data_IF_917711024674
#
_entry.id   IF_917711024674
#
_cell.length_a   1.000
_cell.length_b   1.000
_cell.length_c   1.000
_cell.angle_alpha   90.00
_cell.angle_beta   90.00
_cell.angle_gamma   90.00
#
_symmetry.space_group_name_H-M   'P 1'
#
loop_
_entity.id
_entity.type
_entity.pdbx_description
1 polymer ?
#
# COMPACT_ATOMS: atom_id res chain seq x y z
N UNK A 1 -14.79 22.16 4.92
CA UNK A 1 -14.90 22.83 6.31
C UNK A 1 -15.86 22.54 6.98
N UNK A 2 -15.46 21.36 7.86
CA UNK A 2 -16.28 21.64 9.20
C UNK A 2 -17.62 22.28 10.04
N UNK A 3 -18.89 22.34 10.04
CA UNK A 3 -19.74 22.94 10.42
C UNK A 3 -19.08 23.81 11.88
N UNK A 4 -18.36 22.93 13.30
CA UNK A 4 -17.68 23.54 13.53
C UNK A 4 -16.58 24.56 13.23
N UNK A 5 -16.19 24.39 11.91
CA UNK A 5 -14.86 25.21 11.60
C UNK A 5 -15.47 26.65 10.73
N UNK A 6 -16.72 26.62 10.30
CA UNK A 6 -17.44 27.54 10.38
C UNK A 6 -18.59 28.15 10.87
N UNK A 7 -18.76 27.64 12.44
CA UNK A 7 -19.10 28.50 13.32
C UNK A 7 -18.68 29.18 14.12
N UNK A 8 -16.76 28.60 13.87
CA UNK A 8 -15.60 29.27 14.91
C UNK A 8 -15.34 30.53 14.26
N UNK A 9 -15.34 30.59 12.54
CA UNK A 9 -14.74 31.50 11.57
C UNK A 9 -15.74 32.58 11.95
N UNK A 10 -17.07 32.23 11.48
CA UNK A 10 -18.25 33.13 11.59
C UNK A 10 -18.13 34.15 13.44
N UNK A 11 -17.75 33.17 14.40
CA UNK A 11 -17.62 34.04 15.46
C UNK A 11 -16.45 34.97 15.80
N UNK A 12 -15.42 34.50 15.18
CA UNK A 12 -14.11 35.31 14.94
C UNK A 12 -14.28 36.61 14.13
N UNK A 13 -15.45 36.47 13.18
CA UNK A 13 -15.28 37.23 12.57
C UNK A 13 -16.14 38.95 12.85
N UNK A 14 -17.57 38.39 13.95
CA UNK A 14 -18.20 38.76 14.72
C UNK A 14 -17.39 39.96 15.65
N UNK A 15 -16.47 38.84 16.52
CA UNK A 15 -15.70 39.88 17.34
C UNK A 15 -14.72 40.86 16.49
N UNK A 16 -14.13 40.61 15.80
CA UNK A 16 -13.14 41.23 14.99
C UNK A 16 -13.97 42.74 14.22
N UNK A 17 -15.18 42.30 14.16
CA UNK A 17 -16.28 43.29 13.37
C UNK A 17 -16.53 44.55 14.73
N UNK A 18 -16.63 43.70 16.31
CA UNK A 18 -16.71 44.13 17.41
C UNK A 18 -15.84 45.14 18.09
N UNK A 19 -14.32 44.95 17.59
CA UNK A 19 -13.16 45.07 18.18
C UNK A 19 -12.97 46.46 17.21
N UNK A 20 -13.26 46.37 16.20
CA UNK A 20 -12.86 47.16 14.91
C UNK A 20 -14.16 48.92 15.81
N UNK A 21 -15.12 48.11 16.00
CA UNK A 21 -16.18 49.55 16.47
C UNK A 21 -15.35 49.65 17.86
N UNK A 22 -15.13 49.23 18.87
CA UNK A 22 -14.26 49.74 19.63
C UNK A 22 -13.22 50.64 19.90
N UNK A 23 -12.51 49.96 18.74
CA UNK A 23 -11.13 50.76 18.40
C UNK A 23 -11.67 52.15 18.03
N UNK A 24 -12.39 52.41 16.97
CA UNK A 24 -13.04 53.80 16.28
C UNK A 24 -13.77 54.45 17.24
N UNK A 25 -14.50 53.96 17.96
CA UNK A 25 -14.99 54.28 19.31
C UNK A 25 -14.04 54.78 19.86
N UNK A 26 -13.15 54.74 20.63
CA UNK A 26 -12.08 55.08 21.57
C UNK A 26 -11.42 56.41 20.55
N UNK A 27 -11.03 56.15 19.47
CA UNK A 27 -10.33 57.21 18.04
C UNK A 27 -11.96 58.07 18.21
N UNK A 28 -12.70 58.21 19.07
CA UNK A 28 -13.85 59.32 18.53
C UNK A 28 -14.40 59.40 17.03
N UNK A 29 -14.65 58.42 16.28
CA UNK A 29 -14.91 58.33 15.34
C UNK A 29 -16.20 58.31 15.05
N UNK A 30 -17.02 59.05 14.30
CA UNK A 30 -18.66 59.28 14.27
C UNK A 30 -19.10 57.75 13.37
N UNK A 31 -19.42 56.63 14.30
CA UNK A 31 -19.23 55.02 14.02
C UNK A 31 -20.56 54.65 13.73
N UNK A 32 -22.08 55.40 14.53
CA UNK A 32 -23.42 55.08 14.37
C UNK A 32 -23.49 54.20 15.84
N UNK A 33 -24.51 53.74 15.91
CA UNK A 33 -24.82 52.96 17.92
C UNK A 33 -24.28 51.63 17.43
N UNK A 34 -24.17 51.16 18.50
CA UNK A 34 -24.05 49.84 18.93
C UNK A 34 -24.49 48.82 18.33
N UNK A 35 -26.17 49.30 18.14
CA UNK A 35 -27.06 48.35 17.98
C UNK A 35 -27.13 48.36 16.17
N UNK A 36 -26.61 49.33 15.90
CA UNK A 36 -26.69 48.93 14.56
C UNK A 36 -25.30 47.95 13.65
N UNK A 37 -24.41 48.28 14.37
CA UNK A 37 -23.23 47.15 14.22
C UNK A 37 -23.86 45.51 14.37
N UNK A 38 -24.61 45.44 15.82
CA UNK A 38 -24.97 44.26 16.45
C UNK A 38 -26.20 43.63 14.98
N UNK A 39 -27.19 44.53 14.54
CA UNK A 39 -27.41 43.80 13.87
C UNK A 39 -26.96 44.08 12.36
N UNK A 40 -26.01 44.83 12.01
CA UNK A 40 -24.84 44.04 10.85
C UNK A 40 -24.50 42.83 10.68
N UNK A 41 -23.95 42.61 12.09
CA UNK A 41 -23.88 41.22 12.02
C UNK A 41 -24.72 40.05 12.49
N UNK A 42 -25.49 39.99 12.80
CA UNK A 42 -26.86 39.64 12.83
C UNK A 42 -27.15 39.01 11.69
N UNK A 43 -27.79 40.20 10.59
CA UNK A 43 -27.89 39.93 9.06
C UNK A 43 -26.72 39.03 8.58
N UNK A 44 -25.55 39.30 8.75
CA UNK A 44 -24.57 38.77 8.29
C UNK A 44 -24.37 36.81 8.27
N UNK A 45 -24.66 36.57 9.80
CA UNK A 45 -24.90 35.78 10.36
C UNK A 45 -26.33 35.11 9.58
N UNK A 46 -27.29 35.51 9.49
CA UNK A 46 -28.54 35.01 8.42
C UNK A 46 -28.13 34.36 7.19
N UNK A 47 -27.52 35.41 6.33
CA UNK A 47 -26.54 35.18 5.35
C UNK A 47 -26.24 33.91 5.13
N UNK A 48 -24.93 34.01 6.35
CA UNK A 48 -24.62 32.66 6.06
C UNK A 48 -24.83 31.39 6.02
N UNK A 49 -25.96 31.33 7.36
CA UNK A 49 -26.65 30.25 7.59
C UNK A 49 -27.80 29.92 6.30
N UNK A 50 -28.96 31.18 5.23
CA UNK A 50 -29.63 31.00 4.15
C UNK A 50 -28.44 30.13 3.42
N UNK A 51 -27.27 31.08 3.57
CA UNK A 51 -26.36 31.00 1.83
C UNK A 51 -26.24 29.65 2.10
N UNK A 52 -25.89 28.57 2.99
CA UNK A 52 -24.79 27.24 2.99
C UNK A 52 -25.60 26.05 3.66
N UNK A 53 -26.46 26.45 4.75
CA UNK A 53 -27.59 25.11 5.10
C UNK A 53 -28.57 24.55 3.86
N UNK A 54 -29.10 25.27 3.02
CA UNK A 54 -30.35 24.53 2.13
C UNK A 54 -29.50 24.19 0.85
N UNK A 55 -28.36 25.22 0.19
CA UNK A 55 -27.69 24.86 -0.67
C UNK A 55 -26.66 23.20 -0.38
N UNK A 56 -26.12 22.97 1.03
CA UNK A 56 -25.48 21.86 1.34
C UNK A 56 -26.27 20.88 1.40
N UNK A 57 -27.52 20.83 1.70
CA UNK A 57 -28.38 19.69 2.05
C UNK A 57 -28.82 19.58 0.45
N UNK A 58 -29.16 20.58 -0.38
CA UNK A 58 -29.51 19.98 -1.90
C UNK A 58 -28.42 19.57 -2.61
N UNK A 59 -27.33 19.88 -2.54
CA UNK A 59 -26.61 19.39 -3.32
C UNK A 59 -25.90 17.75 -2.50
N UNK A 60 -25.76 18.02 -1.36
CA UNK A 60 -25.57 16.30 -0.40
C UNK A 60 -26.60 15.75 -1.29
N UNK A 61 -27.82 15.58 -1.66
CA UNK A 61 -28.91 15.08 -1.81
C UNK A 61 -28.33 14.36 -3.56
N UNK A 62 -28.07 15.07 -3.93
CA UNK A 62 -27.56 15.05 -5.40
C UNK A 62 -26.57 14.46 -5.46
N UNK A 63 -25.73 14.33 -4.90
CA UNK A 63 -24.23 13.96 -4.92
C UNK A 63 -24.89 12.17 -4.46
N UNK A 64 -25.72 12.00 -3.15
CA UNK A 64 -26.37 10.66 -3.32
C UNK A 64 -26.66 9.51 -4.21
N UNK A 65 -27.84 11.01 -5.13
CA UNK A 65 -28.64 9.87 -6.59
C UNK A 65 -27.58 10.23 -7.69
N UNK A 66 -26.46 10.91 -8.01
CA UNK A 66 -25.22 10.50 -8.44
C UNK A 66 -24.25 9.26 -8.26
N UNK A 67 -23.77 8.84 -6.98
CA UNK A 67 -23.47 7.85 -6.68
C UNK A 67 -24.12 6.29 -6.72
N UNK A 68 -25.72 6.93 -6.40
CA UNK A 68 -26.32 5.49 -6.76
C UNK A 68 -26.55 4.97 -8.62
N UNK A 69 -26.40 6.54 -8.91
CA UNK A 69 -26.22 5.99 -10.49
C UNK A 69 -25.15 4.98 -11.04
N UNK A 70 -23.86 5.74 -10.56
CA UNK A 70 -22.27 4.86 -10.60
C UNK A 70 -22.31 3.60 -10.46
N UNK A 71 -23.25 3.42 -9.10
CA UNK A 71 -23.41 2.10 -8.46
C UNK A 71 -24.56 1.10 -9.24
N UNK A 72 -25.21 1.48 -9.51
CA UNK A 72 -25.90 1.11 -10.32
C UNK A 72 -25.53 0.85 -12.31
N UNK A 73 -24.42 1.71 -12.35
CA UNK A 73 -23.75 1.44 -13.83
C UNK A 73 -22.47 0.39 -13.75
N UNK A 74 -22.32 0.06 -12.14
CA UNK A 74 -21.44 -1.35 -11.90
C UNK A 74 -22.19 -1.91 -11.83
N UNK A 75 -23.47 -2.31 -11.58
CA UNK A 75 -24.43 -3.46 -11.24
C UNK A 75 -24.52 -3.86 -9.88
N UNK A 76 -24.37 -2.76 -8.93
CA UNK A 76 -24.80 -3.32 -7.51
C UNK A 76 -26.08 -2.67 -7.60
N UNK A 77 -26.77 -3.69 -6.60
CA UNK A 77 -28.26 -3.25 -6.52
C UNK A 77 -28.29 -1.90 -5.82
N UNK A 78 -29.33 -0.73 -5.93
CA UNK A 78 -29.44 0.30 -4.79
C UNK A 78 -31.17 0.46 -4.66
N UNK A 79 -31.38 -0.04 -3.89
CA UNK A 79 -33.20 0.38 -3.66
C UNK A 79 -33.68 1.47 -4.10
N UNK A 80 -34.50 1.47 -4.64
CA UNK A 80 -35.17 2.63 -5.54
C UNK A 80 -35.68 4.01 -4.45
N UNK A 81 -36.44 3.34 -3.28
CA UNK A 81 -36.97 4.17 -2.42
C UNK A 81 -35.90 5.34 -2.02
N UNK A 82 -34.37 4.57 -1.71
CA UNK A 82 -33.54 5.48 -1.63
C UNK A 82 -33.22 6.23 -2.25
N UNK A 83 -33.37 6.51 -3.43
CA UNK A 83 -33.12 7.68 -4.56
C UNK A 83 -34.02 8.10 -4.78
N UNK A 84 -35.42 7.62 -5.00
CA UNK A 84 -36.51 8.54 -4.96
C UNK A 84 -36.45 9.29 -3.48
N UNK A 85 -36.29 8.97 -2.41
CA UNK A 85 -36.05 10.10 -1.11
C UNK A 85 -34.85 11.21 -1.17
N UNK A 86 -33.94 10.78 -1.84
CA UNK A 86 -32.75 11.93 -1.96
C UNK A 86 -32.98 12.45 -3.10
N UNK A 87 -33.73 12.30 -4.33
CA UNK A 87 -34.59 13.31 -5.49
C UNK A 87 -35.66 14.10 -4.62
N UNK A 88 -36.83 13.90 -3.71
CA UNK A 88 -37.54 14.34 -2.83
C UNK A 88 -36.67 15.38 -1.99
N UNK A 89 -35.54 15.31 -1.19
CA UNK A 89 -35.09 15.93 -0.33
C UNK A 89 -34.19 16.91 -1.30
N UNK A 90 -33.46 16.76 -2.60
CA UNK A 90 -32.78 17.84 -3.41
C UNK A 90 -33.94 18.81 -4.02
N UNK A 91 -34.97 18.64 -4.29
CA UNK A 91 -36.08 19.56 -4.61
C UNK A 91 -36.18 20.57 -3.91
N UNK A 92 -36.98 19.61 -2.72
CA UNK A 92 -37.18 20.44 -1.93
C UNK A 92 -36.08 21.50 -0.83
N UNK A 93 -34.87 21.21 -0.89
CA UNK A 93 -33.95 21.89 -0.30
C UNK A 93 -33.29 23.02 -1.55
N UNK A 94 -33.44 23.11 -2.41
CA UNK A 94 -33.82 24.06 -3.82
C UNK A 94 -34.85 24.58 -3.75
N UNK A 95 -35.80 24.42 -3.65
CA UNK A 95 -37.23 25.32 -3.22
C UNK A 95 -37.02 26.25 -2.16
N UNK A 96 -36.62 25.42 -0.78
CA UNK A 96 -36.17 26.35 0.54
C UNK A 96 -35.07 27.14 0.12
N UNK A 97 -34.00 27.26 -0.67
CA UNK A 97 -32.96 27.77 -0.63
C UNK A 97 -33.10 29.21 -1.45
N UNK A 98 -33.47 29.04 -2.61
CA UNK A 98 -33.83 29.93 -2.96
C UNK A 98 -35.16 30.84 -2.50
N UNK A 99 -36.59 30.10 -1.63
CA UNK A 99 -37.76 30.66 -1.63
C UNK A 99 -37.00 31.49 -0.30
N UNK A 100 -35.91 30.64 0.82
CA UNK A 100 -35.15 31.76 1.68
C UNK A 100 -34.59 32.84 1.33
N UNK A 101 -33.96 33.14 0.11
CA UNK A 101 -32.65 34.09 -0.27
C UNK A 101 -33.79 35.23 -0.76
N UNK A 102 -34.96 34.74 -1.75
CA UNK A 102 -36.15 35.58 -1.91
C UNK A 102 -36.98 36.30 -0.67
N UNK A 103 -37.14 35.78 0.05
CA UNK A 103 -37.70 36.24 1.18
C UNK A 103 -37.08 36.90 1.95
N UNK A 104 -35.67 36.89 2.56
CA UNK A 104 -34.72 37.65 2.56
C UNK A 104 -34.27 39.16 2.14
N UNK A 105 -34.48 38.94 0.84
CA UNK A 105 -34.38 40.06 0.13
C UNK A 105 -35.76 41.30 -0.10
N UNK A 106 -36.95 40.73 0.04
CA UNK A 106 -38.65 41.31 0.23
C UNK A 106 -38.51 41.70 1.11
N UNK A 107 -37.92 41.03 2.71
CA UNK A 107 -37.80 41.43 4.27
C UNK A 107 -36.63 43.31 3.71
N UNK A 108 -35.80 42.18 3.82
CA UNK A 108 -34.86 43.76 3.53
C UNK A 108 -35.01 45.04 2.84
N UNK A 109 -35.71 44.16 1.54
CA UNK A 109 -36.81 45.60 0.64
C UNK A 109 -37.66 46.62 1.82
N UNK A 110 -38.25 45.96 2.10
CA UNK A 110 -39.10 46.26 2.89
C UNK A 110 -38.84 47.11 4.24
N UNK A 111 -38.12 46.69 4.81
CA UNK A 111 -37.32 47.21 5.57
C UNK A 111 -36.80 48.65 5.17
N UNK A 112 -35.75 48.76 3.80
CA UNK A 112 -35.36 50.53 3.32
C UNK A 112 -36.66 50.65 2.83
N UNK A 113 -37.69 50.39 2.48
CA UNK A 113 -38.88 51.27 1.88
C UNK A 113 -39.44 52.04 3.08
N UNK A 114 -39.75 51.28 4.36
CA UNK A 114 -40.10 51.85 5.35
C UNK A 114 -39.01 52.52 6.52
N UNK A 115 -38.06 52.94 5.82
CA UNK A 115 -36.50 53.98 6.35
C UNK A 115 -35.65 53.36 7.44
N UNK A 116 -36.15 52.06 7.82
CA UNK A 116 -35.51 51.46 8.89
C UNK A 116 -34.38 51.09 8.99
N UNK A 117 -34.11 50.69 8.00
CA UNK A 117 -32.63 50.43 7.56
C UNK A 117 -31.95 50.89 6.27
N UNK A 118 -30.87 51.60 6.64
CA UNK A 118 -30.39 52.92 5.65
C UNK A 118 -29.41 51.53 3.91
N UNK A 119 -28.94 50.29 5.12
CA UNK A 119 -28.42 49.80 3.60
C UNK A 119 -29.38 48.07 3.23
N UNK A 120 -30.67 48.72 3.81
CA UNK A 120 -31.93 47.71 3.03
C UNK A 120 -31.91 47.22 1.47
N UNK A 121 -31.97 48.03 1.03
CA UNK A 121 -31.13 48.44 -0.68
C UNK A 121 -30.38 47.39 -0.96
N UNK A 122 -29.03 47.71 -0.86
CA UNK A 122 -28.06 46.81 -1.01
C UNK A 122 -28.11 45.72 -0.93
N UNK A 123 -28.22 45.49 1.07
CA UNK A 123 -28.75 43.70 1.35
C UNK A 123 -29.90 43.15 0.88
N UNK A 124 -30.54 43.76 0.18
CA UNK A 124 -31.28 43.08 -0.87
C UNK A 124 -30.71 42.74 -2.11
N UNK A 125 -29.72 43.59 -2.81
CA UNK A 125 -29.25 42.86 -4.10
C UNK A 125 -28.07 41.98 -3.53
N UNK A 126 -27.50 42.14 -2.15
CA UNK A 126 -26.32 41.12 -2.12
C UNK A 126 -27.12 39.39 -1.91
N UNK A 127 -28.33 39.56 -1.24
CA UNK A 127 -29.13 38.16 -0.95
C UNK A 127 -29.46 37.69 -2.01
N UNK A 128 -29.91 38.59 -3.32
CA UNK A 128 -30.37 37.91 -4.46
C UNK A 128 -28.83 37.19 -4.97
N UNK A 129 -27.49 37.89 -5.03
CA UNK A 129 -26.46 37.66 -6.12
C UNK A 129 -26.30 36.40 -5.08
N UNK A 130 -26.38 36.38 -3.63
CA UNK A 130 -25.83 34.99 -3.11
C UNK A 130 -26.49 33.74 -3.22
N UNK A 131 -27.47 33.96 -4.26
CA UNK A 131 -28.28 33.02 -4.16
C UNK A 131 -27.77 31.68 -4.99
N UNK A 132 -26.80 32.44 -6.41
CA UNK A 132 -25.84 32.06 -7.23
C UNK A 132 -24.45 31.42 -6.69
N UNK A 133 -23.91 31.83 -5.87
CA UNK A 133 -22.65 31.58 -5.39
C UNK A 133 -22.30 30.02 -4.31
N UNK A 134 -23.24 29.63 -4.16
CA UNK A 134 -22.70 27.87 -4.26
C UNK A 134 -23.38 27.05 -4.89
N UNK A 135 -24.41 27.39 -6.05
CA UNK A 135 -24.38 27.01 -7.33
C UNK A 135 -23.04 27.21 -8.29
N UNK A 136 -22.85 28.28 -8.62
CA UNK A 136 -21.58 28.30 -9.13
C UNK A 136 -20.07 27.79 -8.28
N UNK A 137 -20.25 27.88 -7.03
CA UNK A 137 -18.87 26.48 -6.62
C UNK A 137 -18.81 25.27 -6.75
N UNK A 138 -19.94 25.12 -6.17
CA UNK A 138 -20.53 23.23 -7.13
C UNK A 138 -19.84 22.77 -8.47
N UNK A 139 -20.56 24.19 -9.40
CA UNK A 139 -20.90 23.79 -10.47
C UNK A 139 -18.49 23.65 -11.03
N UNK A 140 -18.40 24.46 -10.13
CA UNK A 140 -16.59 24.82 -10.58
C UNK A 140 -15.61 23.86 -9.97
N UNK A 141 -16.27 22.87 -8.63
CA UNK A 141 -15.60 20.90 -8.18
C UNK A 141 -16.05 20.26 -9.05
N UNK A 142 -17.34 20.33 -9.70
CA UNK A 142 -18.06 19.01 -10.53
C UNK A 142 -17.01 19.39 -11.95
N UNK A 143 -16.47 20.27 -12.54
CA UNK A 143 -16.33 20.78 -13.88
C UNK A 143 -14.70 20.81 -13.26
N UNK A 144 -14.10 20.16 -12.53
CA UNK A 144 -12.41 20.54 -11.87
C UNK A 144 -12.20 18.98 -11.63
N UNK A 145 -13.08 18.39 -11.12
CA UNK A 145 -13.07 17.00 -10.64
C UNK A 145 -13.48 15.69 -12.07
N UNK A 146 -14.49 16.24 -12.88
CA UNK A 146 -14.57 15.95 -14.44
C UNK A 146 -13.10 16.17 -15.14
N UNK A 147 -12.61 17.27 -15.29
CA UNK A 147 -11.09 17.39 -15.90
C UNK A 147 -10.01 16.91 -15.37
N UNK A 148 -9.75 16.34 -13.88
CA UNK A 148 -9.31 15.50 -13.22
C UNK A 148 -9.56 14.21 -13.73
N UNK A 149 -10.34 13.82 -13.74
CA UNK A 149 -10.75 12.42 -13.84
C UNK A 149 -10.30 12.25 -15.33
N UNK A 150 -10.34 12.83 -16.15
CA UNK A 150 -10.06 12.55 -17.49
C UNK A 150 -8.71 12.78 -17.74
N UNK A 151 -8.20 13.78 -17.36
CA UNK A 151 -6.54 13.72 -16.72
C UNK A 151 -5.78 12.56 -16.40
N UNK A 152 -6.55 11.95 -15.43
CA UNK A 152 -5.83 10.66 -15.13
C UNK A 152 -5.76 9.69 -16.17
N UNK A 153 -7.14 9.54 -16.87
CA UNK A 153 -7.28 8.02 -18.16
C UNK A 153 -6.31 8.54 -18.98
N UNK A 154 -5.97 10.08 -19.14
CA UNK A 154 -4.64 9.70 -20.28
C UNK A 154 -3.52 9.99 -19.82
N UNK A 155 -3.30 10.12 -18.50
CA UNK A 155 -1.89 9.90 -17.84
C UNK A 155 -1.86 8.71 -17.19
N UNK A 156 -2.49 7.76 -17.21
CA UNK A 156 -2.72 6.31 -16.92
C UNK A 156 -3.54 5.76 -17.78
N UNK A 157 -3.08 5.11 -18.60
CA UNK A 157 -4.44 4.78 -19.69
C UNK A 157 -4.07 3.39 -18.98
N UNK A 158 -5.92 2.58 -18.78
CA UNK A 158 -6.53 1.28 -18.95
C UNK A 158 -5.16 0.21 -19.44
N UNK A 159 -4.73 0.59 -20.41
CA UNK A 159 -3.60 -0.57 -20.83
C UNK A 159 -2.33 -1.28 -20.35
N UNK A 160 -1.70 -0.12 -20.04
CA UNK A 160 -0.59 0.54 -18.87
C UNK A 160 -0.71 -0.12 -17.43
N UNK A 161 -2.33 -0.14 -16.70
CA UNK A 161 -2.44 -0.54 -15.64
C UNK A 161 -2.81 -2.24 -15.71
N UNK A 162 -3.70 -2.50 -17.05
CA UNK A 162 -3.36 -3.99 -17.48
C UNK A 162 -1.98 -4.70 -17.20
N UNK A 163 -1.36 -3.84 -18.30
CA UNK A 163 -0.05 -4.73 -18.59
C UNK A 163 0.96 -4.70 -17.15
N UNK A 164 0.80 -4.00 -16.35
CA UNK A 164 1.15 -3.52 -15.31
C UNK A 164 1.09 -4.80 -14.49
N UNK A 165 -0.14 -5.08 -14.40
CA UNK A 165 -1.25 -6.20 -13.43
C UNK A 165 -0.25 -7.74 -13.89
N UNK A 166 -0.60 -7.66 -15.29
CA UNK A 166 -0.12 -8.82 -15.86
C UNK A 166 1.88 -9.10 -15.69
N UNK A 167 2.10 -7.96 -15.99
CA UNK A 167 3.63 -8.46 -15.12
C UNK A 167 3.61 -8.66 -14.02
N UNK A 168 3.38 -7.86 -13.10
CA UNK A 168 3.54 -8.29 -12.07
C UNK A 168 2.66 -10.15 -11.59
N UNK A 169 2.05 -10.43 -11.88
CA UNK A 169 1.18 -12.17 -11.81
C UNK A 169 2.79 -12.95 -12.37
N UNK A 170 2.86 -12.45 -13.84
CA UNK A 170 4.13 -13.22 -14.08
C UNK A 170 5.54 -13.05 -13.13
N UNK A 171 5.67 -11.96 -13.06
CA UNK A 171 6.87 -11.70 -11.59
C UNK A 171 6.41 -12.93 -10.39
N UNK A 172 5.37 -12.71 -9.72
CA UNK A 172 4.41 -13.92 -8.43
C UNK A 172 4.77 -15.40 -8.91
N UNK A 173 4.69 -15.49 -10.49
CA UNK A 173 4.46 -16.93 -10.62
C UNK A 173 5.96 -17.43 -10.67
N UNK A 174 6.40 -16.54 -11.52
CA UNK A 174 8.08 -16.72 -11.57
C UNK A 174 8.75 -17.23 -10.21
N UNK A 175 8.78 -16.39 -9.24
CA UNK A 175 8.70 -16.26 -8.11
C UNK A 175 8.42 -17.65 -7.20
N UNK A 176 6.77 -17.67 -7.28
CA UNK A 176 6.94 -18.97 -6.76
C UNK A 176 7.58 -20.61 -7.30
N UNK A 177 7.43 -20.30 -8.89
CA UNK A 177 8.44 -21.35 -9.84
C UNK A 177 9.59 -21.69 -9.40
N UNK A 178 10.63 -20.45 -8.85
CA UNK A 178 11.57 -20.45 -8.35
C UNK A 178 11.88 -21.25 -6.89
N UNK A 179 10.81 -20.48 -5.89
CA UNK A 179 10.81 -21.52 -4.95
C UNK A 179 10.64 -22.63 -4.53
N UNK A 180 9.37 -22.92 -5.74
CA UNK A 180 9.55 -24.75 -5.28
C UNK A 180 10.78 -25.59 -6.03
N UNK A 181 11.41 -24.78 -7.35
CA UNK A 181 12.63 -25.29 -7.45
C UNK A 181 13.86 -25.27 -6.21
N UNK A 182 13.83 -24.12 -5.61
CA UNK A 182 14.63 -24.08 -4.49
C UNK A 182 14.83 -24.62 -3.38
N UNK A 183 13.21 -25.31 -2.96
CA UNK A 183 13.23 -26.42 -1.99
C UNK A 183 13.52 -27.31 -1.17
N UNK A 184 14.75 -27.46 -0.63
CA UNK A 184 14.94 -28.90 0.02
C UNK A 184 14.13 -29.89 0.30
N UNK A 185 13.02 -29.08 0.97
CA UNK A 185 11.96 -30.51 1.62
C UNK A 185 11.27 -31.05 0.35
N UNK A 186 11.38 -30.44 -0.38
CA UNK A 186 10.28 -31.14 -1.54
C UNK A 186 10.70 -32.11 -2.88
N UNK A 187 10.36 -33.21 -2.79
CA UNK A 187 10.95 -34.28 -3.48
C UNK A 187 10.96 -33.47 -5.25
N UNK A 188 12.26 -34.15 -5.65
CA UNK A 188 11.94 -33.85 -6.76
C UNK A 188 12.52 -32.61 -7.28
N UNK A 189 12.67 -31.78 -6.41
CA UNK A 189 12.96 -30.12 -6.40
C UNK A 189 14.81 -30.11 -7.02
N UNK A 190 15.23 -29.01 -7.64
CA UNK A 190 16.22 -28.87 -7.97
C UNK A 190 17.27 -29.23 -6.95
N UNK A 191 16.82 -28.29 -5.90
CA UNK A 191 18.13 -28.38 -4.68
C UNK A 191 17.72 -29.47 -3.62
N UNK A 192 16.53 -30.14 -3.69
CA UNK A 192 16.63 -31.92 -3.41
C UNK A 192 17.69 -32.93 -3.94
N UNK A 193 17.61 -33.13 -5.17
CA UNK A 193 17.99 -33.59 -5.97
C UNK A 193 20.09 -33.26 -5.78
N UNK A 194 20.02 -32.12 -5.75
CA UNK A 194 21.56 -31.67 -5.55
C UNK A 194 21.94 -32.15 -4.42
N UNK A 195 21.35 -32.48 -2.93
CA UNK A 195 21.47 -32.41 -1.59
C UNK A 195 21.92 -34.07 -1.61
N UNK A 196 20.58 -34.44 -2.58
CA UNK A 196 21.04 -36.12 -2.83
C UNK A 196 22.02 -36.63 -3.64
N UNK A 197 22.40 -36.16 -4.77
CA UNK A 197 23.47 -36.53 -5.31
C UNK A 197 25.01 -36.08 -4.64
N UNK A 198 25.36 -35.00 -4.25
CA UNK A 198 26.09 -34.36 -2.96
C UNK A 198 26.40 -35.77 -1.76
N UNK A 199 25.35 -36.10 -1.39
CA UNK A 199 25.22 -36.93 -0.58
C UNK A 199 26.10 -38.80 -1.09
N UNK A 200 25.23 -39.02 -2.13
CA UNK A 200 25.82 -39.78 -2.74
C UNK A 200 27.57 -40.03 -3.26
N UNK A 201 27.72 -38.81 -3.28
CA UNK A 201 28.76 -38.75 -3.56
C UNK A 201 30.06 -38.97 -2.38
N UNK A 202 29.75 -38.28 -1.68
CA UNK A 202 30.39 -38.58 0.01
C UNK A 202 30.71 -40.00 0.55
N UNK A 203 28.80 -40.52 0.24
CA UNK A 203 29.23 -41.85 0.74
C UNK A 203 29.90 -42.88 -0.48
N UNK A 204 30.49 -42.83 -1.71
CA UNK A 204 31.11 -43.17 -2.67
C UNK A 204 32.81 -42.87 -2.43
N UNK A 205 32.94 -41.20 -2.10
CA UNK A 205 34.51 -41.01 -1.55
C UNK A 205 34.61 -41.95 -0.28
N UNK A 206 33.63 -42.02 0.76
CA UNK A 206 33.94 -42.91 2.01
C UNK A 206 34.08 -44.23 2.00
N UNK A 207 33.64 -45.10 0.67
CA UNK A 207 33.92 -46.42 0.20
C UNK A 207 35.16 -46.48 -0.18
N UNK A 208 35.15 -45.31 -1.32
CA UNK A 208 37.00 -45.56 -1.96
C UNK A 208 37.48 -45.51 -0.90
N UNK A 209 37.69 -44.51 0.21
CA UNK A 209 39.02 -44.63 1.11
C UNK A 209 39.00 -45.73 2.25
N UNK A 210 37.81 -46.59 2.57
CA UNK A 210 37.68 -47.54 3.28
C UNK A 210 38.46 -48.72 2.26
N UNK A 211 38.40 -48.93 0.97
CA UNK A 211 38.68 -49.86 0.72
C UNK A 211 40.44 -49.41 0.03
N UNK A 212 40.45 -48.42 -0.08
CA UNK A 212 42.32 -47.62 0.09
C UNK A 212 42.69 -48.71 1.25
N UNK A 213 42.14 -47.90 2.26
CA UNK A 213 43.01 -48.46 3.65
C UNK A 213 42.88 -50.20 3.88
N UNK A 214 41.59 -51.08 3.43
CA UNK A 214 41.83 -52.55 3.38
C UNK A 214 42.98 -52.70 2.43
N UNK A 215 43.19 -52.37 1.21
CA UNK A 215 44.24 -52.80 0.45
C UNK A 215 45.83 -52.34 1.00
N UNK A 216 45.81 -51.33 1.18
CA UNK A 216 47.23 -50.94 2.03
C UNK A 216 47.08 -51.97 3.33
N UNK A 217 46.09 -52.48 3.80
CA UNK A 217 46.68 -53.50 5.09
C UNK A 217 46.83 -54.77 4.31
N UNK A 218 46.34 -55.21 3.07
CA UNK A 218 46.20 -56.49 2.54
C UNK A 218 47.69 -56.71 2.33
N UNK A 219 48.41 -55.21 1.29
CA UNK A 219 49.32 -55.45 0.43
C UNK A 219 50.62 -55.36 1.82
N UNK A 220 50.41 -54.82 3.19
CA UNK A 220 51.03 -54.62 4.32
C UNK A 220 51.62 -56.54 4.87
N UNK A 221 50.27 -56.84 4.99
CA UNK A 221 50.38 -58.32 5.25
C UNK A 221 51.03 -59.25 4.27
N UNK A 222 50.47 -59.24 2.96
CA UNK A 222 51.26 -59.57 1.82
C UNK A 222 52.88 -59.38 2.21
N UNK A 223 53.55 -58.37 2.19
CA UNK A 223 54.86 -58.10 2.55
C UNK A 223 55.30 -58.60 3.42
N UNK A 224 54.98 -58.66 4.26
CA UNK A 224 55.31 -59.70 5.68
C UNK A 224 55.33 -60.69 5.76
N UNK A 225 54.49 -61.37 4.79
CA UNK A 225 54.56 -62.65 4.99
C UNK A 225 55.09 -63.55 3.75
N UNK A 226 55.40 -62.25 2.43
CA UNK A 226 56.76 -62.53 1.63
C UNK A 226 57.70 -62.80 2.43
N UNK A 227 58.16 -61.33 2.84
CA UNK A 227 59.20 -61.30 3.99
C UNK A 227 60.04 -62.78 4.57
N UNK A 228 58.56 -63.21 6.00
CA UNK A 228 58.83 -64.52 6.53
C UNK A 228 59.02 -65.73 5.28
N UNK A 229 58.34 -65.72 4.04
CA UNK A 229 58.44 -66.74 3.41
C UNK A 229 60.30 -66.49 2.67
N UNK A 230 60.86 -65.53 2.39
CA UNK A 230 61.92 -65.49 2.02
C UNK A 230 63.14 -65.61 3.08
N UNK A 231 62.91 -65.31 4.02
CA UNK A 231 63.46 -65.58 5.56
C UNK A 231 63.93 -66.91 5.60
N UNK A 232 62.45 -67.99 5.25
CA UNK A 232 62.12 -69.31 5.63
C UNK A 232 63.12 -70.24 4.84
N UNK A 233 62.99 -69.86 3.31
CA UNK A 233 63.64 -70.54 2.13
C UNK A 233 65.08 -70.05 2.29
N UNK A 234 65.41 -68.76 2.37
CA UNK A 234 66.98 -68.44 3.07
C UNK A 234 67.70 -69.81 4.09
N UNK A 235 66.74 -70.33 5.16
CA UNK A 235 67.55 -70.45 6.12
C UNK A 235 67.37 -72.07 5.51
N UNK A 236 66.49 -72.54 4.97
CA UNK A 236 66.49 -73.73 4.24
C UNK A 236 67.88 -73.85 3.32
N UNK A 237 68.03 -72.81 2.93
CA UNK A 237 69.00 -72.96 1.56
C UNK A 237 70.10 -72.87 2.32
N UNK A 238 70.76 -72.63 3.45
CA UNK A 238 71.86 -72.32 3.93
C UNK A 238 72.11 -73.65 5.10
N UNK A 239 70.91 -74.00 5.15
CA UNK A 239 71.24 -75.54 6.16
C UNK A 239 71.49 -76.55 5.17
N UNK A 240 70.81 -76.46 4.16
CA UNK A 240 71.15 -77.14 2.69
C UNK A 240 72.58 -77.10 2.30
N UNK A 241 73.15 -75.40 2.21
CA UNK A 241 74.61 -75.52 1.64
C UNK A 241 75.43 -76.05 2.95
N UNK A 242 75.31 -76.09 4.35
CA UNK A 242 75.97 -76.46 5.64
C UNK A 242 75.64 -77.97 5.09
N UNK A 243 74.65 -79.05 4.98
CA UNK A 243 74.80 -80.04 4.59
C UNK A 243 75.69 -80.82 3.39
N UNK A 244 75.48 -79.67 2.15
CA UNK A 244 76.36 -80.36 1.13
C UNK A 244 77.93 -79.70 1.65
N UNK A 245 78.17 -78.92 2.34
CA UNK A 245 79.65 -78.68 3.25
C UNK A 245 79.69 -79.83 4.19
N UNK A 246 79.38 -80.11 4.72
CA UNK A 246 79.53 -81.85 5.71
C UNK A 246 79.63 -82.54 4.84
N UNK A 247 79.00 -83.00 3.69
CA UNK A 247 78.99 -84.21 2.65
C UNK A 247 80.70 -84.12 2.00
N UNK A 248 80.52 -82.60 1.67
CA UNK A 248 82.17 -82.02 0.68
C UNK A 248 83.51 -82.55 1.81
N UNK A 249 83.52 -82.00 3.72
CA UNK A 249 84.48 -82.64 4.20
C UNK A 249 84.57 -84.29 4.73
N UNK A 250 83.13 -84.56 4.33
CA UNK A 250 82.97 -86.21 5.00
C UNK A 250 84.26 -87.13 3.64
N UNK A 251 83.12 -86.54 2.56
CA UNK A 251 84.21 -87.03 1.29
C UNK A 251 85.80 -86.55 1.23
N UNK A 252 86.19 -84.82 2.30
CA UNK A 252 87.12 -84.91 1.62
C UNK A 252 88.70 -85.83 3.12
N UNK A 253 87.81 -86.08 3.75
CA UNK A 253 87.91 -86.80 5.20
C UNK A 253 88.70 -88.17 4.99
N UNK A 254 87.42 -88.91 3.89
CA UNK A 254 87.73 -90.15 3.15
C UNK A 254 88.79 -90.26 2.37
N UNK A 255 89.35 -89.19 1.79
CA UNK A 255 89.93 -89.52 0.52
C UNK A 255 91.58 -88.95 1.06
N UNK A 256 91.59 -88.29 2.46
CA UNK A 256 92.75 -88.21 3.03
C UNK A 256 93.47 -89.31 4.46
N UNK A 257 92.65 -90.36 4.15
CA UNK A 257 92.49 -91.39 5.41
C UNK A 257 92.61 -92.52 3.98
#
# INVERSE_FOLDING_TARGET
MSFRGFLLSLLLLAGAVLLVFLGLQWLHVGTGRLVDWVAGVAILWWFAVVLILPWNAHFAALDVVEQARDAAAQGIAVPADTVAYAQRVARRFRQLAVGLHLATAAVLLGLAYFGLVPLGYWAAGIALALTLVRPAERAYEHLATRLRNMGQQIRYPREDVAELRTRVTELETGQKTLAAQLDVDREGSWASLQGQSLAALRQAIDRTDGRLEELSRQNARDHEALTRQTVTEIARLSEDARFLNQVRELIRFWKDA
#
